data_IF_571271779854
#
_entry.id   IF_571271779854
#
_cell.length_a   1.000
_cell.length_b   1.000
_cell.length_c   1.000
_cell.angle_alpha   90.00
_cell.angle_beta   90.00
_cell.angle_gamma   90.00
#
_symmetry.space_group_name_H-M   'P 1'
#
loop_
_entity.id
_entity.type
_entity.pdbx_description
1 polymer ?
#
# COMPACT_ATOMS: atom_id res chain seq x y z
N UNK A 1 -16.59 -2.10 -18.26
CA UNK A 1 -16.43 -2.50 -17.06
C UNK A 1 -16.04 -3.52 -16.25
N UNK A 2 -16.64 -5.11 -16.55
CA UNK A 2 -16.26 -6.05 -16.48
C UNK A 2 -14.80 -6.67 -16.62
N UNK A 3 -14.31 -6.06 -17.84
CA UNK A 3 -12.65 -6.53 -18.44
C UNK A 3 -11.87 -5.72 -17.50
N UNK A 4 -12.13 -4.53 -16.77
CA UNK A 4 -11.28 -3.36 -16.59
C UNK A 4 -11.66 -4.06 -15.26
N UNK A 5 -12.40 -4.56 -14.14
CA UNK A 5 -12.43 -5.30 -12.87
C UNK A 5 -12.02 -6.58 -13.23
N UNK A 6 -11.71 -7.24 -14.12
CA UNK A 6 -10.87 -8.69 -14.23
C UNK A 6 -9.55 -8.31 -14.15
N UNK A 7 -9.71 -7.65 -15.08
CA UNK A 7 -7.71 -7.30 -15.58
C UNK A 7 -6.57 -6.99 -14.27
N UNK A 8 -7.46 -5.94 -13.25
CA UNK A 8 -7.36 -5.02 -12.61
C UNK A 8 -7.01 -5.26 -10.71
N UNK A 9 -8.61 -6.37 -10.78
CA UNK A 9 -8.83 -6.48 -9.05
C UNK A 9 -8.07 -7.19 -8.11
N UNK A 10 -6.84 -8.01 -8.96
CA UNK A 10 -6.29 -8.26 -7.80
C UNK A 10 -4.44 -7.86 -7.60
N UNK A 11 -4.52 -6.82 -8.52
CA UNK A 11 -3.29 -5.95 -8.12
C UNK A 11 -4.13 -4.95 -7.10
N UNK A 12 -4.95 -4.23 -7.21
CA UNK A 12 -5.52 -3.19 -6.23
C UNK A 12 -6.03 -3.72 -5.34
N UNK A 13 -6.19 -5.35 -5.16
CA UNK A 13 -6.87 -5.79 -3.86
C UNK A 13 -5.10 -6.07 -3.05
N UNK A 14 -4.06 -6.14 -3.55
CA UNK A 14 -2.76 -6.30 -3.05
C UNK A 14 -2.28 -4.97 -2.57
N UNK A 15 -2.83 -4.03 -3.25
CA UNK A 15 -2.38 -2.76 -3.14
C UNK A 15 -2.78 -1.95 -1.82
N UNK A 16 -4.52 -1.99 -1.96
CA UNK A 16 -4.90 -2.01 -0.42
C UNK A 16 -4.65 -2.97 0.76
N UNK A 17 -4.93 -4.16 0.55
CA UNK A 17 -4.76 -4.75 1.72
C UNK A 17 -2.99 -4.09 2.30
N UNK A 18 -2.09 -3.66 1.22
CA UNK A 18 -0.50 -3.25 1.71
C UNK A 18 -1.27 -1.90 2.44
N UNK A 19 -1.80 -1.04 2.51
CA UNK A 19 -1.92 -0.19 2.96
C UNK A 19 -2.89 0.03 4.11
N UNK A 20 -3.72 -0.44 4.07
CA UNK A 20 -4.74 -0.75 5.33
C UNK A 20 -4.67 -1.89 6.36
N UNK A 21 -3.62 -2.84 5.68
CA UNK A 21 -3.61 -4.08 6.54
C UNK A 21 -4.94 -5.01 7.02
N UNK A 22 -5.83 -4.45 6.57
CA UNK A 22 -7.23 -5.39 6.49
C UNK A 22 -7.73 -5.91 5.55
N UNK A 23 -7.74 -7.48 5.04
CA UNK A 23 -8.49 -7.98 4.30
C UNK A 23 -9.92 -7.49 3.93
N UNK A 24 -11.14 -7.36 4.98
CA UNK A 24 -12.10 -6.82 4.60
C UNK A 24 -12.40 -5.52 4.41
N UNK A 25 -11.36 -4.56 5.01
CA UNK A 25 -11.19 -3.40 4.86
C UNK A 25 -10.89 -3.28 3.32
N UNK A 26 -10.35 -4.20 3.34
CA UNK A 26 -9.34 -3.90 1.58
C UNK A 26 -10.69 -4.42 0.16
N UNK A 27 -11.44 -5.28 0.64
CA UNK A 27 -12.67 -5.86 -0.11
C UNK A 27 -13.72 -4.77 -0.16
N UNK A 28 -13.95 -3.95 0.66
CA UNK A 28 -14.69 -2.77 0.49
C UNK A 28 -14.58 -1.81 0.06
N UNK A 29 -13.42 -1.04 0.09
CA UNK A 29 -12.47 -0.68 -0.88
C UNK A 29 -12.35 -0.93 -1.98
N UNK A 30 -11.64 -1.63 -1.96
CA UNK A 30 -12.00 -2.38 -3.95
C UNK A 30 -13.51 -2.12 -4.40
N UNK A 31 -14.33 -2.11 -4.03
CA UNK A 31 -16.04 -2.15 -4.66
C UNK A 31 -16.05 -0.79 -4.66
N UNK A 32 -15.21 -0.26 -3.71
CA UNK A 32 -15.65 1.63 -3.67
C UNK A 32 -14.75 2.25 -4.73
N UNK A 33 -13.58 1.58 -5.03
CA UNK A 33 -12.39 2.44 -5.86
C UNK A 33 -13.26 2.03 -7.28
N UNK A 34 -13.84 0.79 -7.95
CA UNK A 34 -14.35 0.74 -9.18
C UNK A 34 -15.65 1.09 -9.57
N UNK A 35 -16.29 1.60 -8.23
CA UNK A 35 -17.70 2.10 -8.03
C UNK A 35 -17.76 3.74 -8.57
N UNK A 36 -16.53 4.48 -7.98
CA UNK A 36 -15.92 6.20 -8.38
C UNK A 36 -15.25 5.75 -9.84
N UNK A 37 -14.85 4.85 -10.21
CA UNK A 37 -14.14 4.27 -12.00
C UNK A 37 -15.39 4.50 -12.40
N UNK A 38 -16.37 3.66 -12.30
CA UNK A 38 -17.75 4.09 -13.21
C UNK A 38 -18.55 5.07 -13.30
N UNK A 39 -18.56 6.18 -11.79
CA UNK A 39 -19.30 7.57 -12.18
C UNK A 39 -17.97 8.43 -12.57
N UNK A 40 -16.78 8.12 -12.86
CA UNK A 40 -15.98 9.47 -13.21
C UNK A 40 -15.00 8.79 -14.87
N UNK A 41 -15.99 7.10 -15.29
CA UNK A 41 -15.27 7.10 -16.13
C UNK A 41 -15.33 8.13 -17.75
N UNK A 42 -16.09 8.75 -17.52
CA UNK A 42 -16.48 10.21 -18.72
C UNK A 42 -15.19 11.35 -18.74
N UNK A 43 -14.56 11.63 -17.23
CA UNK A 43 -13.62 12.47 -16.69
C UNK A 43 -12.21 11.98 -17.04
N UNK A 44 -11.87 10.40 -17.05
CA UNK A 44 -10.37 10.08 -17.59
C UNK A 44 -10.02 10.63 -18.49
N UNK A 45 -9.02 11.32 -18.48
CA UNK A 45 -8.10 11.92 -19.70
C UNK A 45 -7.07 11.16 -20.92
N UNK A 46 -6.86 10.43 -20.04
CA UNK A 46 -6.30 9.33 -20.91
C UNK A 46 -4.43 9.97 -20.71
N UNK A 47 -3.81 10.86 -19.55
CA UNK A 47 -2.81 11.40 -19.70
C UNK A 47 -2.29 10.28 -18.40
N UNK A 48 -2.66 9.33 -17.92
CA UNK A 48 -1.94 8.54 -17.69
C UNK A 48 -2.37 7.24 -17.96
N UNK A 49 -1.67 5.99 -17.23
CA UNK A 49 -2.30 4.98 -17.94
C UNK A 49 -3.58 4.38 -17.06
N UNK A 50 -4.45 3.86 -17.64
CA UNK A 50 -5.86 3.26 -16.27
C UNK A 50 -4.80 2.58 -15.04
N UNK A 51 -4.13 1.57 -15.06
CA UNK A 51 -3.51 1.28 -13.64
C UNK A 51 -3.12 2.00 -12.89
N UNK A 52 -2.39 3.00 -13.49
CA UNK A 52 -1.86 4.16 -12.82
C UNK A 52 -2.76 5.24 -12.34
N UNK A 53 -3.94 5.69 -12.68
CA UNK A 53 -5.51 6.03 -12.31
C UNK A 53 -5.70 5.61 -11.48
N UNK A 54 -6.02 4.42 -11.47
CA UNK A 54 -6.70 3.56 -10.58
C UNK A 54 -6.22 3.17 -8.93
N UNK A 55 -4.74 2.67 -9.18
CA UNK A 55 -4.16 2.98 -7.66
C UNK A 55 -4.19 4.49 -7.60
N UNK A 56 -4.07 5.44 -8.11
CA UNK A 56 -3.97 6.75 -7.38
C UNK A 56 -5.35 6.77 -6.56
N UNK A 57 -6.69 6.67 -7.31
CA UNK A 57 -7.43 6.55 -6.24
C UNK A 57 -7.45 5.31 -4.99
N UNK A 58 -7.36 4.26 -5.70
CA UNK A 58 -7.23 3.35 -4.79
C UNK A 58 -6.39 3.91 -3.43
N UNK A 59 -5.17 4.55 -3.54
CA UNK A 59 -4.29 4.94 -2.27
C UNK A 59 -5.03 6.10 -1.63
N UNK A 60 -5.67 6.76 -2.74
CA UNK A 60 -6.53 7.95 -1.81
C UNK A 60 -7.75 7.51 -1.02
N UNK A 61 -8.45 6.25 -1.30
CA UNK A 61 -9.55 6.04 -0.19
C UNK A 61 -8.76 5.16 0.93
N UNK A 62 -7.88 4.49 0.36
CA UNK A 62 -6.80 3.44 1.41
C UNK A 62 -6.52 4.91 2.58
N UNK A 63 -5.55 5.58 2.16
CA UNK A 63 -5.10 6.84 3.65
C UNK A 63 -6.15 7.44 3.98
N UNK A 64 -7.55 7.63 3.31
CA UNK A 64 -8.86 8.16 4.09
C UNK A 64 -9.37 7.35 4.97
N UNK A 65 -8.91 5.92 4.54
CA UNK A 65 -9.65 5.07 5.60
C UNK A 65 -9.12 5.06 6.55
N UNK A 66 -7.88 4.48 6.49
CA UNK A 66 -6.93 4.66 7.73
C UNK A 66 -7.00 5.76 8.76
N UNK A 67 -7.00 6.94 8.31
CA UNK A 67 -7.27 8.32 8.89
C UNK A 67 -8.62 8.30 9.68
N UNK A 68 -9.86 7.85 9.26
CA UNK A 68 -10.92 7.37 9.49
C UNK A 68 -11.10 6.50 11.01
N UNK A 69 -10.27 5.54 10.57
CA UNK A 69 -9.77 4.92 12.05
C UNK A 69 -8.88 4.72 13.05
N UNK A 70 -7.42 5.49 12.71
CA UNK A 70 -7.05 5.73 13.82
C UNK A 70 -7.44 7.33 14.71
N UNK A 71 -8.40 8.30 14.13
CA UNK A 71 -9.64 8.57 14.85
C UNK A 71 -10.87 8.00 15.37
N UNK A 72 -10.77 7.36 15.31
CA UNK A 72 -11.96 6.56 16.18
C UNK A 72 -11.15 5.55 16.64
N UNK A 73 -10.19 4.67 17.07
CA UNK A 73 -9.19 4.36 18.02
C UNK A 73 -8.74 5.53 19.40
N UNK A 74 -8.38 6.71 18.47
CA UNK A 74 -7.68 7.76 19.77
C UNK A 74 -9.14 7.77 20.26
N UNK A 75 -10.46 8.60 19.62
CA UNK A 75 -11.39 8.29 20.29
C UNK A 75 -11.65 7.10 21.45
N UNK A 76 -11.53 6.40 21.19
CA UNK A 76 -12.53 4.71 22.08
C UNK A 76 -10.90 5.07 23.19
N UNK A 77 -10.03 5.11 22.57
CA UNK A 77 -8.78 5.03 23.95
C UNK A 77 -8.58 6.19 24.87
N UNK A 78 -9.59 7.61 24.61
CA UNK A 78 -9.48 8.69 25.82
C UNK A 78 -11.12 7.82 26.39
N UNK A 79 -12.01 7.54 25.47
CA UNK A 79 -13.32 6.69 26.09
C UNK A 79 -12.91 5.54 26.83
N UNK A 80 -12.01 4.91 26.87
CA UNK A 80 -11.24 3.54 27.59
C UNK A 80 -10.10 4.15 28.55
N UNK A 81 -10.07 3.93 29.53
CA UNK A 81 -8.59 4.08 30.36
C UNK A 81 -7.82 2.50 30.69
N UNK A 82 -7.94 1.66 29.33
CA UNK A 82 -7.51 0.58 29.65
C UNK A 82 -6.12 0.90 29.19
N UNK A 83 -5.07 0.04 29.51
CA UNK A 83 -3.94 -0.14 28.76
C UNK A 83 -4.36 -1.30 28.39
N UNK A 84 -3.36 -1.16 26.96
CA UNK A 84 -4.30 -2.34 25.91
C UNK A 84 -2.41 -3.41 26.68
N UNK A 85 -2.85 -4.45 26.28
CA UNK A 85 -1.20 -5.02 26.64
C UNK A 85 -1.18 -5.61 25.40
N UNK A 86 0.49 -5.02 24.89
CA UNK A 86 1.40 -5.12 23.74
C UNK A 86 1.48 -6.46 23.45
N UNK A 87 0.69 -6.85 22.42
CA UNK A 87 0.78 -8.08 21.75
C UNK A 87 2.27 -8.58 21.28
N UNK A 88 3.05 -9.37 21.82
CA UNK A 88 4.27 -9.91 21.95
C UNK A 88 3.97 -10.95 21.11
N UNK A 89 4.84 -11.12 19.94
CA UNK A 89 4.45 -12.07 18.43
C UNK A 89 5.32 -12.65 19.00
N UNK A 90 4.86 -14.02 19.60
CA UNK A 90 6.04 -15.16 19.79
C UNK A 90 6.44 -15.83 18.22
N UNK A 91 7.62 -15.46 18.03
CA UNK A 91 8.51 -16.24 17.05
C UNK A 91 8.74 -17.25 16.55
N UNK A 92 8.16 -17.97 16.27
CA UNK A 92 7.89 -19.54 15.66
C UNK A 92 9.40 -19.69 15.15
N UNK A 93 10.52 -20.05 15.45
CA UNK A 93 11.48 -20.58 14.87
C UNK A 93 11.36 -21.74 13.80
N UNK A 94 11.00 -21.20 12.67
CA UNK A 94 11.09 -22.39 11.85
C UNK A 94 12.10 -22.28 10.44
N UNK A 95 12.48 -22.82 9.92
CA UNK A 95 13.44 -22.40 8.78
C UNK A 95 12.78 -22.04 7.81
N UNK A 96 13.20 -20.53 7.42
CA UNK A 96 12.76 -19.63 6.51
C UNK A 96 13.29 -19.39 5.34
N UNK A 97 11.70 -19.95 4.27
CA UNK A 97 12.27 -20.17 3.43
C UNK A 97 13.23 -18.84 2.39
N UNK A 98 13.69 -18.15 1.43
CA UNK A 98 14.56 -16.91 1.29
C UNK A 98 12.96 -16.19 0.61
N UNK A 99 11.94 -16.32 0.63
CA UNK A 99 11.25 -15.81 0.11
C UNK A 99 10.23 -14.97 1.52
N UNK A 100 10.47 -15.47 2.25
CA UNK A 100 9.76 -15.21 3.82
C UNK A 100 10.54 -14.52 4.44
N UNK A 101 12.14 -14.07 3.84
CA UNK A 101 12.83 -13.79 4.72
C UNK A 101 13.22 -12.20 4.19
N UNK A 102 12.60 -12.32 2.64
CA UNK A 102 12.48 -11.10 2.09
C UNK A 102 11.23 -10.50 2.13
N UNK A 103 9.81 -11.47 2.15
CA UNK A 103 8.43 -10.69 2.37
C UNK A 103 9.02 -10.03 4.20
N UNK A 104 9.55 -10.47 5.04
CA UNK A 104 9.64 -9.48 6.61
C UNK A 104 10.42 -8.44 6.11
N UNK A 105 11.15 -8.69 5.80
CA UNK A 105 12.24 -7.41 4.99
C UNK A 105 11.61 -6.39 4.62
N UNK A 106 10.85 -6.33 3.57
CA UNK A 106 10.01 -5.63 2.83
C UNK A 106 9.22 -5.00 4.10
N UNK A 107 8.64 -5.88 4.91
CA UNK A 107 7.52 -5.33 6.47
C UNK A 107 8.18 -4.32 7.31
N UNK A 108 9.37 -4.77 7.22
CA UNK A 108 10.47 -3.60 8.10
C UNK A 108 10.51 -2.16 7.38
N UNK A 109 10.44 -2.00 6.53
CA UNK A 109 10.47 -0.63 5.44
C UNK A 109 9.34 0.45 6.16
N UNK A 110 9.88 1.54 6.26
CA UNK A 110 8.75 2.65 6.53
C UNK A 110 7.57 2.33 5.89
N UNK A 111 6.65 3.09 6.07
CA UNK A 111 5.52 3.06 4.99
C UNK A 111 5.78 3.86 3.37
N UNK A 112 6.73 4.69 3.28
CA UNK A 112 6.88 5.34 2.75
C UNK A 112 7.85 4.71 1.64
N UNK A 113 8.84 3.90 2.40
CA UNK A 113 10.01 3.26 1.65
C UNK A 113 9.42 2.65 0.60
N UNK A 114 8.51 0.94 1.52
CA UNK A 114 7.76 0.04 1.06
C UNK A 114 6.93 0.71 -0.25
N UNK A 115 6.14 1.72 0.23
CA UNK A 115 5.03 2.24 -1.34
C UNK A 115 6.02 2.14 -2.40
N UNK A 116 6.80 3.20 -2.61
CA UNK A 116 7.45 3.59 -3.72
C UNK A 116 8.66 1.86 -4.17
N UNK A 117 9.03 0.93 -3.06
CA UNK A 117 9.47 -0.18 -3.55
C UNK A 117 8.24 -1.20 -4.08
N UNK A 118 6.85 -1.26 -3.43
CA UNK A 118 6.10 -2.00 -4.27
C UNK A 118 5.53 -1.14 -5.57
N UNK A 119 5.26 -0.15 -5.96
CA UNK A 119 4.80 0.16 -7.16
C UNK A 119 5.87 0.47 -8.30
N UNK A 120 7.11 0.10 -7.81
CA UNK A 120 8.60 0.27 -8.66
C UNK A 120 8.38 -1.31 -9.69
N UNK A 121 8.23 -2.52 -8.56
CA UNK A 121 8.90 -3.83 -8.45
C UNK A 121 7.82 -4.41 -8.71
N UNK A 122 6.78 -4.74 -7.98
CA UNK A 122 5.55 -5.42 -8.33
C UNK A 122 4.12 -4.61 -8.98
N UNK A 123 4.16 -3.29 -9.23
CA UNK A 123 2.97 -2.45 -10.27
C UNK A 123 3.57 -2.12 -11.38
N UNK A 124 5.46 -2.03 -11.70
CA UNK A 124 5.95 -1.91 -12.62
C UNK A 124 5.71 -0.56 -13.52
N UNK A 125 5.63 0.40 -11.71
CA UNK A 125 5.38 1.96 -12.04
C UNK A 125 7.20 2.61 -13.03
N UNK A 126 6.65 3.32 -13.42
CA UNK A 126 8.29 4.25 -13.97
C UNK A 126 8.26 5.39 -12.92
N UNK A 127 9.21 6.00 -12.38
CA UNK A 127 9.42 6.92 -11.38
C UNK A 127 8.41 8.08 -11.48
N UNK A 128 8.23 8.71 -12.69
CA UNK A 128 7.18 9.70 -13.14
C UNK A 128 5.59 9.36 -12.54
N UNK A 129 5.44 7.61 -13.12
CA UNK A 129 4.01 7.19 -12.94
C UNK A 129 4.22 7.19 -11.20
N UNK A 130 5.01 6.52 -10.35
CA UNK A 130 4.81 6.63 -8.69
C UNK A 130 4.79 7.85 -8.48
N UNK A 131 5.96 9.36 -9.03
CA UNK A 131 5.56 10.07 -8.75
C UNK A 131 3.91 10.89 -8.58
N UNK A 132 3.40 10.46 -9.69
CA UNK A 132 1.76 10.96 -10.14
C UNK A 132 0.76 10.44 -9.03
N UNK A 133 1.11 8.91 -8.99
CA UNK A 133 0.19 7.97 -7.40
C UNK A 133 0.61 8.71 -6.26
N UNK A 134 1.79 8.94 -5.83
CA UNK A 134 1.83 9.11 -4.30
C UNK A 134 1.61 10.91 -4.22
N UNK A 135 1.82 12.02 -5.14
CA UNK A 135 1.82 13.22 -5.14
C UNK A 135 3.34 13.66 -4.80
N UNK A 136 4.17 13.31 -5.10
CA UNK A 136 5.11 14.03 -4.88
C UNK A 136 6.28 14.09 -6.02
N UNK A 137 7.74 15.18 -5.76
CA UNK A 137 8.38 14.99 -6.79
C UNK A 137 9.37 13.38 -7.28
N UNK A 138 9.59 13.83 -8.73
CA UNK A 138 10.00 12.41 -8.90
C UNK A 138 11.96 12.82 -8.22
N UNK A 139 12.19 14.01 -8.18
CA UNK A 139 13.89 14.01 -7.18
C UNK A 139 13.17 13.00 -5.89
N UNK A 140 12.38 13.10 -5.28
CA UNK A 140 11.75 12.37 -3.96
C UNK A 140 11.53 11.16 -4.34
N UNK A 141 11.12 10.50 -5.09
CA UNK A 141 11.33 9.66 -5.77
C UNK A 141 12.46 8.51 -6.02
N UNK A 142 13.68 8.95 -6.73
CA UNK A 142 14.71 8.19 -6.39
C UNK A 142 15.46 8.60 -5.39
N UNK A 143 15.32 9.37 -4.41
CA UNK A 143 15.67 9.37 -3.15
C UNK A 143 15.27 8.27 -2.12
N UNK A 144 13.80 7.85 -1.79
CA UNK A 144 13.10 7.18 -1.51
C UNK A 144 13.66 5.40 -2.08
N UNK A 145 13.55 5.65 -3.39
CA UNK A 145 13.93 4.47 -4.21
C UNK A 145 15.22 4.05 -3.08
N UNK A 146 16.25 5.23 -3.09
CA UNK A 146 18.09 4.83 -3.00
C UNK A 146 17.61 3.98 -1.44
N UNK A 147 16.89 4.84 -0.72
CA UNK A 147 17.53 4.42 0.68
C UNK A 147 16.67 3.40 1.07
N UNK A 148 15.34 2.82 0.34
CA UNK A 148 14.53 1.49 0.44
C UNK A 148 15.51 0.60 -0.04
N UNK A 149 15.85 0.76 -1.10
CA UNK A 149 16.89 -0.71 -1.30
C UNK A 149 18.02 -0.84 -1.02
N UNK A 150 19.03 0.80 -0.03
CA UNK A 150 20.20 0.16 1.14
C UNK A 150 19.55 -0.17 2.41
N UNK A 151 18.43 -0.18 2.54
CA UNK A 151 17.40 -0.78 3.89
C UNK A 151 17.17 -2.27 3.85
N UNK A 152 16.77 -2.65 2.60
CA UNK A 152 16.84 -3.92 2.37
C UNK A 152 18.00 -4.76 1.97
N UNK A 153 18.90 -4.25 1.44
CA UNK A 153 20.14 -4.58 1.32
C UNK A 153 20.92 -5.31 2.92
N UNK A 154 20.66 -4.15 3.61
CA UNK A 154 21.46 -4.29 5.08
C UNK A 154 20.21 -5.42 6.17
N UNK A 155 19.05 -5.57 5.71
CA UNK A 155 18.29 -6.41 6.25
C UNK A 155 18.36 -7.74 5.62
N UNK A 156 18.84 -7.73 4.36
CA UNK A 156 18.67 -9.07 3.49
C UNK A 156 20.11 -9.73 4.03
N UNK A 157 21.41 -8.80 4.34
CA UNK A 157 22.47 -9.24 4.56
C UNK A 157 22.91 -9.77 6.12
N UNK A 158 21.72 -9.37 6.90
CA UNK A 158 21.18 -9.66 8.62
C UNK A 158 20.60 -10.63 9.01
N UNK A 159 20.35 -11.13 7.91
CA UNK A 159 18.90 -12.84 7.78
C UNK A 159 19.46 -13.73 7.69
#
# INVERSE_FOLDING_TARGET
MRTLFARHRIPLYRWLVRIVRDETLAEDLLSDVFLDVWRQAESFRGDASVSTWLLAIARYKALSARRVRAHAELDARIASSVADPADNPEVALQKRNRSEALQDSLARLSPEHGEVIDLVYYHGKSVKEVADIVGIGESTVKTRMFYARKKLADLVATA
#
